data_IF_295603771717
#
_entry.id   IF_295603771717
#
_cell.length_a   1.000
_cell.length_b   1.000
_cell.length_c   1.000
_cell.angle_alpha   90.00
_cell.angle_beta   90.00
_cell.angle_gamma   90.00
#
_symmetry.space_group_name_H-M   'P 1'
#
loop_
_entity.id
_entity.type
_entity.pdbx_description
1 polymer ?
#
# COMPACT_ATOMS: atom_id res chain seq x y z
N UNK A 1 6.59 0.63 13.60
CA UNK A 1 5.94 1.15 12.66
C UNK A 1 6.69 2.16 12.96
N UNK A 2 6.76 3.19 14.20
CA UNK A 2 7.10 4.56 14.28
C UNK A 2 8.18 4.47 14.86
N UNK A 3 8.95 3.57 15.37
CA UNK A 3 10.82 3.06 15.99
C UNK A 3 11.21 2.27 15.29
N UNK A 4 11.11 2.08 13.94
CA UNK A 4 11.87 1.28 12.94
C UNK A 4 11.64 2.02 12.06
N UNK A 5 12.61 1.55 11.10
CA UNK A 5 12.66 2.04 9.69
C UNK A 5 11.86 1.67 8.71
N UNK A 6 11.78 0.03 8.59
CA UNK A 6 10.80 -0.74 7.93
C UNK A 6 9.51 0.07 7.72
N UNK A 7 9.26 -0.36 6.35
CA UNK A 7 8.05 0.30 6.26
C UNK A 7 7.59 -1.06 5.20
N UNK A 8 7.75 -1.86 4.42
CA UNK A 8 7.36 -3.25 3.90
C UNK A 8 7.39 -4.47 4.50
N UNK A 9 6.07 -5.15 4.66
CA UNK A 9 5.65 -6.15 5.44
C UNK A 9 5.08 -7.29 4.75
N UNK A 10 4.98 -8.51 4.84
CA UNK A 10 4.80 -9.77 4.12
C UNK A 10 3.45 -10.73 4.99
N UNK A 11 2.54 -10.82 5.15
CA UNK A 11 1.99 -11.86 5.54
C UNK A 11 1.86 -12.58 4.35
N UNK A 12 1.71 -13.91 5.51
CA UNK A 12 2.06 -15.54 4.57
C UNK A 12 1.27 -16.25 5.29
N UNK A 13 0.70 -17.35 4.98
CA UNK A 13 0.24 -18.50 5.27
C UNK A 13 -0.67 -19.21 4.57
N UNK A 14 -1.19 -20.32 4.70
CA UNK A 14 -2.12 -21.45 4.07
C UNK A 14 -3.40 -20.51 3.72
N UNK A 15 -4.13 -21.10 2.62
CA UNK A 15 -5.17 -20.82 2.16
C UNK A 15 -6.47 -20.97 3.31
N UNK A 16 -7.09 -19.89 3.38
CA UNK A 16 -8.43 -20.00 4.54
C UNK A 16 -8.29 -19.03 5.73
N UNK A 17 -6.84 -18.86 6.35
CA UNK A 17 -6.40 -18.36 7.57
C UNK A 17 -6.77 -16.87 7.88
N UNK A 18 -7.86 -16.57 6.64
CA UNK A 18 -8.07 -14.94 7.30
C UNK A 18 -7.72 -13.61 6.45
N UNK A 19 -6.06 -13.79 5.50
CA UNK A 19 -5.16 -12.86 5.41
C UNK A 19 -6.12 -12.05 4.72
N UNK A 20 -7.11 -12.39 3.36
CA UNK A 20 -7.51 -11.14 3.07
C UNK A 20 -8.84 -10.39 3.79
N UNK A 21 -9.14 -11.43 4.72
CA UNK A 21 -10.44 -10.20 5.53
C UNK A 21 -9.29 -9.84 6.47
N UNK A 22 -8.47 -10.04 6.69
CA UNK A 22 -7.35 -9.00 7.77
C UNK A 22 -7.14 -7.99 6.99
N UNK A 23 -7.07 -7.91 5.82
CA UNK A 23 -6.35 -6.74 5.04
C UNK A 23 -8.00 -5.70 4.48
N UNK A 24 -9.20 -6.40 4.49
CA UNK A 24 -10.19 -5.87 4.59
C UNK A 24 -10.32 -5.24 5.78
N UNK A 25 -10.62 -5.83 6.93
CA UNK A 25 -10.67 -5.13 8.16
C UNK A 25 -9.34 -3.98 8.42
N UNK A 26 -8.51 -4.17 7.80
CA UNK A 26 -7.57 -2.93 7.68
C UNK A 26 -7.74 -1.58 6.91
N UNK A 27 -8.34 -1.89 5.72
CA UNK A 27 -8.83 -0.68 5.06
C UNK A 27 -10.13 0.01 5.51
N UNK A 28 -11.13 -0.99 6.25
CA UNK A 28 -11.85 -0.75 6.89
C UNK A 28 -11.59 0.66 8.30
N UNK A 29 -10.60 0.40 8.74
CA UNK A 29 -9.92 0.72 10.67
C UNK A 29 -9.46 2.12 9.80
N UNK A 30 -8.81 2.30 8.59
CA UNK A 30 -8.30 3.14 7.96
C UNK A 30 -8.81 4.05 6.91
N UNK A 31 -10.34 3.91 6.78
CA UNK A 31 -10.93 4.22 6.12
C UNK A 31 -11.31 5.87 6.14
N UNK A 32 -11.41 6.54 5.66
CA UNK A 32 -11.87 7.47 5.28
C UNK A 32 -13.49 8.13 5.71
N UNK A 33 -14.05 7.01 4.94
CA UNK A 33 -15.46 7.20 6.00
C UNK A 33 -15.72 6.98 7.16
N UNK A 34 -15.95 7.77 8.41
CA UNK A 34 -16.10 7.52 9.78
C UNK A 34 -16.90 6.33 10.06
N UNK A 35 -18.36 6.22 8.79
CA UNK A 35 -18.85 5.19 9.62
C UNK A 35 -18.56 3.46 9.63
N UNK A 36 -17.79 3.60 8.21
CA UNK A 36 -17.08 2.16 8.43
C UNK A 36 -15.89 1.86 9.42
N UNK A 37 -14.88 3.15 9.57
CA UNK A 37 -13.97 3.52 10.25
C UNK A 37 -14.67 2.90 12.05
N UNK A 38 -15.71 3.56 12.53
CA UNK A 38 -16.35 3.48 13.60
C UNK A 38 -16.67 2.01 13.82
N UNK A 39 -17.29 1.37 12.48
CA UNK A 39 -17.69 -0.49 13.37
C UNK A 39 -16.52 -0.92 13.18
N UNK A 40 -15.62 -0.47 12.48
CA UNK A 40 -14.43 -1.57 12.61
C UNK A 40 -13.59 -1.37 13.58
N UNK A 41 -13.59 0.00 14.51
CA UNK A 41 -13.08 0.07 15.64
C UNK A 41 -13.91 -0.52 16.61
N UNK A 42 -15.08 -0.69 16.47
CA UNK A 42 -15.75 -1.40 17.67
C UNK A 42 -15.88 -2.48 17.22
N UNK A 43 -15.68 -3.32 16.68
CA UNK A 43 -15.36 -4.52 16.27
C UNK A 43 -14.32 -5.42 16.78
N UNK A 44 -13.19 -4.26 16.48
CA UNK A 44 -11.94 -4.32 17.16
C UNK A 44 -11.91 -4.06 18.57
N UNK A 45 -11.30 -5.66 19.28
CA UNK A 45 -11.30 -4.72 20.46
C UNK A 45 -9.65 -3.68 20.83
N UNK A 46 -9.48 -2.89 19.82
CA UNK A 46 -8.17 -2.21 20.00
C UNK A 46 -8.90 -1.00 20.58
N UNK A 47 -10.38 -0.85 20.97
CA UNK A 47 -10.98 0.60 21.61
C UNK A 47 -9.66 1.18 23.02
N UNK A 48 -9.25 0.40 23.56
CA UNK A 48 -8.77 0.75 24.38
C UNK A 48 -6.78 0.57 24.51
N UNK A 49 -6.50 0.34 23.23
CA UNK A 49 -5.06 0.10 22.84
C UNK A 49 -4.29 1.69 22.59
N UNK A 50 -3.79 2.15 23.39
CA UNK A 50 -3.03 3.56 23.45
C UNK A 50 -2.27 3.90 21.99
N UNK A 51 -1.60 2.67 21.51
CA UNK A 51 -0.55 2.71 20.76
C UNK A 51 -1.42 2.29 19.49
N UNK A 52 -2.32 1.54 18.73
CA UNK A 52 -3.07 1.35 18.11
C UNK A 52 -3.44 2.83 17.26
N UNK A 53 -4.60 3.25 18.14
CA UNK A 53 -5.36 4.98 18.52
C UNK A 53 -4.11 5.88 18.16
N UNK A 54 -3.03 5.89 18.76
CA UNK A 54 -2.03 7.04 18.61
C UNK A 54 -1.35 6.73 17.06
N UNK A 55 -0.71 5.48 16.61
CA UNK A 55 -0.19 5.33 15.44
C UNK A 55 -0.73 5.53 14.31
N UNK A 56 -1.82 5.09 14.46
CA UNK A 56 -2.90 4.69 13.40
C UNK A 56 -4.25 5.76 12.81
N UNK A 57 -4.65 5.50 13.98
CA UNK A 57 -5.89 6.40 14.23
C UNK A 57 -5.91 7.71 13.55
N UNK A 58 -4.98 8.35 14.15
CA UNK A 58 -4.59 9.88 13.72
C UNK A 58 -4.56 9.93 12.58
N UNK A 59 -3.77 9.59 11.89
CA UNK A 59 -3.33 9.95 10.84
C UNK A 59 -5.09 9.53 9.42
N UNK A 60 -4.79 10.36 8.45
CA UNK A 60 -5.67 9.65 7.49
C UNK A 60 -4.37 8.93 6.55
N UNK A 61 -5.30 7.89 5.63
CA UNK A 61 -4.78 7.06 4.67
C UNK A 61 -5.56 7.12 3.87
N UNK A 62 -4.27 6.89 2.25
CA UNK A 62 -4.42 6.95 1.11
C UNK A 62 -4.00 5.50 0.69
N UNK A 63 -5.18 4.98 0.36
CA UNK A 63 -5.11 3.11 0.56
C UNK A 63 -4.84 2.93 -1.40
N UNK A 64 -4.03 2.07 -1.87
CA UNK A 64 -4.43 1.72 -2.99
C UNK A 64 -4.08 0.11 -2.96
N UNK A 65 -4.76 -0.45 -3.68
CA UNK A 65 -5.10 -1.90 -4.06
C UNK A 65 -4.60 -2.52 -4.89
N UNK A 66 -3.63 -3.35 -4.66
CA UNK A 66 -2.90 -4.09 -6.20
C UNK A 66 -3.70 -5.42 -5.47
N UNK A 67 -4.31 -6.47 -7.10
CA UNK A 67 -4.88 -7.66 -6.57
C UNK A 67 -3.20 -8.35 -7.24
N UNK A 68 -2.80 -9.59 -7.20
CA UNK A 68 -1.96 -10.46 -8.13
C UNK A 68 -2.87 -10.62 -9.17
N UNK A 69 -2.04 -10.98 -10.33
CA UNK A 69 -2.78 -12.01 -11.51
C UNK A 69 -1.71 -12.17 -12.12
N UNK A 70 -2.09 -13.10 -13.06
CA UNK A 70 -1.10 -13.63 -13.96
C UNK A 70 -0.56 -12.87 -15.15
N UNK A 71 -0.41 -11.59 -14.94
CA UNK A 71 0.01 -10.70 -15.35
C UNK A 71 1.30 -9.74 -14.82
N UNK A 72 1.79 -8.93 -15.91
CA UNK A 72 3.30 -7.73 -15.25
C UNK A 72 2.74 -7.51 -14.20
N UNK A 73 3.59 -7.55 -12.94
CA UNK A 73 3.50 -6.61 -11.54
C UNK A 73 3.79 -4.93 -12.24
N UNK A 74 4.66 -5.07 -12.86
CA UNK A 74 4.67 -3.19 -12.86
C UNK A 74 3.64 -2.81 -14.11
N UNK A 75 2.93 -3.59 -14.83
CA UNK A 75 1.32 -3.05 -15.39
C UNK A 75 0.77 -2.74 -14.43
N UNK A 76 0.36 -4.02 -13.16
CA UNK A 76 -1.02 -3.88 -12.16
C UNK A 76 -0.36 -3.14 -11.49
N UNK A 77 0.66 -2.52 -11.07
CA UNK A 77 0.95 -1.69 -9.88
C UNK A 77 0.60 -0.55 -10.44
N UNK A 78 1.14 -0.26 -11.86
CA UNK A 78 1.32 1.02 -12.59
C UNK A 78 -0.06 1.57 -12.82
N UNK A 79 -0.88 0.83 -12.91
CA UNK A 79 -2.71 1.05 -13.39
C UNK A 79 -3.46 1.10 -11.94
N UNK A 80 -3.01 0.59 -10.99
CA UNK A 80 -3.54 0.95 -9.50
C UNK A 80 -3.06 2.06 -8.88
N UNK A 81 -1.86 2.64 -9.28
CA UNK A 81 -1.61 3.80 -8.57
C UNK A 81 -2.48 5.09 -9.76
N UNK A 82 -2.60 4.92 -10.70
CA UNK A 82 -3.35 5.52 -11.86
C UNK A 82 -5.12 5.85 -11.86
N UNK A 83 -5.44 4.99 -11.05
CA UNK A 83 -6.94 4.60 -10.93
C UNK A 83 -7.51 5.01 -10.03
N UNK A 84 -6.67 4.87 -8.51
CA UNK A 84 -6.18 5.74 -7.17
C UNK A 84 -5.86 6.84 -6.98
N UNK A 85 -5.16 7.14 -7.77
CA UNK A 85 -4.97 8.82 -8.40
C UNK A 85 -6.35 9.75 -8.72
N UNK A 86 -6.37 9.54 -9.99
CA UNK A 86 -7.93 9.78 -10.47
C UNK A 86 -9.35 9.87 -9.42
N UNK A 87 -9.22 8.64 -9.02
CA UNK A 87 -10.26 8.19 -8.11
C UNK A 87 -10.33 9.48 -6.91
N UNK A 88 -9.39 9.86 -6.28
CA UNK A 88 -8.87 10.40 -5.06
C UNK A 88 -9.16 12.05 -5.53
N UNK A 89 -8.53 12.17 -6.21
CA UNK A 89 -8.50 13.79 -7.35
C UNK A 89 -9.79 14.33 -8.62
N UNK A 90 -10.72 13.43 -8.43
CA UNK A 90 -11.86 13.93 -9.16
C UNK A 90 -12.28 14.76 -9.21
N UNK A 91 -12.90 15.49 -8.05
CA UNK A 91 -13.68 16.59 -7.69
C UNK A 91 -12.57 17.87 -7.50
N UNK A 92 -10.96 17.59 -7.49
CA UNK A 92 -10.07 18.61 -6.71
C UNK A 92 -9.27 18.98 -8.05
N UNK A 93 -8.80 18.35 -8.83
CA UNK A 93 -8.00 18.25 -10.05
C UNK A 93 -6.75 17.77 -9.18
N UNK A 94 -6.49 17.11 -10.15
CA UNK A 94 -4.82 16.39 -10.08
C UNK A 94 -3.73 16.78 -10.01
N UNK A 95 -2.96 16.60 -9.20
CA UNK A 95 -1.63 17.47 -8.87
C UNK A 95 -1.02 17.22 -10.08
N UNK A 96 -0.25 18.74 -10.64
CA UNK A 96 0.31 18.27 -12.10
C UNK A 96 1.32 17.60 -11.85
N UNK A 97 2.33 16.81 -11.23
CA UNK A 97 3.47 15.55 -10.86
C UNK A 97 2.47 14.32 -10.79
N UNK A 98 1.25 14.27 -10.37
CA UNK A 98 0.81 13.01 -10.32
C UNK A 98 -0.14 12.81 -11.86
N UNK A 99 -0.33 13.90 -12.48
CA UNK A 99 -1.43 13.77 -13.85
C UNK A 99 -0.77 12.73 -14.89
N UNK A 100 0.04 12.47 -15.08
CA UNK A 100 1.00 11.69 -16.51
C UNK A 100 0.52 10.26 -15.81
N UNK A 101 -0.06 9.40 -16.82
CA UNK A 101 0.08 8.48 -16.78
C UNK A 101 1.31 7.68 -15.84
N UNK A 102 1.36 6.31 -15.25
CA UNK A 102 2.49 5.68 -15.22
C UNK A 102 3.09 4.69 -16.07
N UNK A 103 4.30 4.61 -16.63
CA UNK A 103 4.30 3.77 -17.36
C UNK A 103 4.85 2.72 -16.28
N UNK A 104 4.75 1.50 -16.93
CA UNK A 104 5.17 0.00 -16.12
C UNK A 104 6.73 -0.25 -16.24
N UNK A 105 7.73 0.48 -15.41
CA UNK A 105 8.85 0.52 -14.98
C UNK A 105 9.49 0.76 -13.70
N UNK A 106 10.23 0.20 -13.41
CA UNK A 106 10.21 0.33 -12.09
C UNK A 106 10.56 1.87 -11.82
N UNK A 107 11.69 2.67 -11.75
CA UNK A 107 11.70 3.91 -12.35
C UNK A 107 10.74 4.76 -11.73
N UNK A 108 9.47 5.00 -13.03
CA UNK A 108 8.41 5.28 -13.07
C UNK A 108 7.47 4.97 -12.21
N UNK A 109 7.41 3.95 -11.59
CA UNK A 109 6.35 3.56 -10.13
C UNK A 109 7.52 3.94 -8.84
N UNK A 110 8.52 4.12 -8.67
CA UNK A 110 8.95 4.44 -7.78
C UNK A 110 8.96 5.98 -7.15
N UNK A 111 9.59 6.86 -8.69
CA UNK A 111 9.34 8.18 -8.53
C UNK A 111 7.91 8.63 -8.51
N UNK A 112 6.72 7.89 -9.20
CA UNK A 112 5.38 8.21 -8.82
C UNK A 112 4.84 8.22 -7.34
N UNK A 113 5.60 6.93 -6.60
CA UNK A 113 5.14 6.41 -5.24
C UNK A 113 5.82 7.96 -4.21
N UNK A 114 6.92 8.47 -4.84
CA UNK A 114 7.36 9.34 -3.87
C UNK A 114 7.05 10.41 -4.00
N UNK A 115 5.98 10.72 -5.77
CA UNK A 115 5.95 12.07 -5.64
C UNK A 115 4.20 12.00 -4.65
N UNK A 116 3.57 10.98 -5.22
CA UNK A 116 2.35 10.60 -4.16
C UNK A 116 2.33 10.97 -3.08
N UNK A 117 3.40 10.24 -1.95
CA UNK A 117 4.04 10.69 -0.74
C UNK A 117 4.08 11.59 -0.59
N UNK A 118 5.08 12.29 -1.16
CA UNK A 118 5.25 13.98 -0.56
C UNK A 118 3.78 14.85 -0.74
N UNK A 119 2.68 14.39 -1.50
CA UNK A 119 1.72 15.24 -1.64
C UNK A 119 0.44 14.60 -0.75
N UNK A 120 0.58 13.85 -0.01
CA UNK A 120 -0.05 13.16 0.84
C UNK A 120 0.45 13.82 1.93
N UNK A 121 1.62 13.94 2.40
CA UNK A 121 2.35 14.60 3.67
C UNK A 121 2.08 16.32 3.66
N UNK A 122 2.03 16.35 2.92
CA UNK A 122 1.12 18.21 2.90
C UNK A 122 -0.06 18.04 3.54
N UNK A 123 -0.83 17.14 3.19
CA UNK A 123 -2.20 16.78 4.07
C UNK A 123 -1.94 15.78 5.04
N UNK A 124 -1.28 15.75 5.83
CA UNK A 124 -1.11 14.82 7.05
C UNK A 124 -2.03 13.01 6.76
N UNK A 125 -1.64 12.93 5.35
CA UNK A 125 -2.31 11.46 4.75
C UNK A 125 -0.55 10.48 5.01
N UNK A 126 -0.93 9.26 5.44
CA UNK A 126 0.26 8.55 5.09
C UNK A 126 -0.57 7.74 3.68
N UNK A 127 0.19 6.99 3.04
CA UNK A 127 -0.08 6.22 2.20
C UNK A 127 0.16 4.51 2.20
N UNK A 128 -0.90 3.71 2.15
CA UNK A 128 -0.91 2.13 2.00
C UNK A 128 -0.97 1.51 1.28
N UNK A 129 -0.48 0.40 0.65
CA UNK A 129 -0.20 -0.09 -0.84
C UNK A 129 -0.39 -1.60 0.10
N UNK A 130 -1.56 -2.02 -0.31
CA UNK A 130 -1.86 -3.71 -0.11
C UNK A 130 -1.92 -4.23 -1.93
N UNK A 131 -0.97 -5.41 -1.52
CA UNK A 131 -0.83 -5.92 -2.80
C UNK A 131 -1.20 -7.65 -2.14
N UNK A 132 -2.30 -7.87 -2.66
CA UNK A 132 -3.27 -8.92 -2.31
C UNK A 132 -2.63 -10.25 -3.51
N UNK A 133 -2.71 -11.23 -3.10
CA UNK A 133 -2.48 -12.31 -3.92
C UNK A 133 -0.92 -11.87 -4.35
N UNK A 134 -0.34 -11.86 -4.17
CA UNK A 134 0.96 -11.33 -4.17
C UNK A 134 2.13 -12.32 -5.08
N UNK A 135 1.66 -13.42 -4.37
CA UNK A 135 2.62 -15.00 -5.51
C UNK A 135 2.05 -15.46 -6.48
N UNK A 136 0.80 -14.74 -6.84
CA UNK A 136 0.50 -14.68 -8.50
C UNK A 136 1.63 -13.47 -9.40
N UNK A 137 1.94 -12.74 -8.88
CA UNK A 137 2.95 -12.14 -9.26
C UNK A 137 4.45 -12.69 -9.18
N UNK A 138 5.12 -13.57 -8.24
CA UNK A 138 6.23 -13.85 -7.88
C UNK A 138 6.20 -15.17 -9.09
N UNK A 139 4.89 -15.90 -9.12
CA UNK A 139 4.90 -16.98 -10.19
C UNK A 139 5.20 -16.37 -12.05
N UNK A 140 4.54 -15.71 -12.28
CA UNK A 140 4.43 -14.96 -13.45
C UNK A 140 5.98 -14.54 -13.33
N UNK A 141 6.32 -13.40 -12.62
CA UNK A 141 7.97 -13.38 -13.03
C UNK A 141 8.96 -14.44 -13.15
N UNK A 142 8.15 -15.43 -12.16
CA UNK A 142 10.07 -16.29 -12.43
C UNK A 142 9.34 -17.40 -13.92
N UNK A 143 8.47 -17.06 -14.04
CA UNK A 143 8.16 -18.06 -15.51
C UNK A 143 7.91 -17.67 -16.74
N UNK A 144 8.05 -16.01 -16.75
CA UNK A 144 8.93 -14.76 -17.35
C UNK A 144 10.38 -14.81 -17.76
N UNK A 145 11.14 -15.03 -16.43
CA UNK A 145 12.61 -14.77 -16.18
C UNK A 145 12.20 -12.95 -15.94
N UNK A 146 11.33 -12.44 -15.56
CA UNK A 146 11.24 -10.76 -15.20
C UNK A 146 11.94 -10.79 -13.81
N UNK A 147 12.01 -9.40 -14.12
CA UNK A 147 12.77 -9.31 -12.51
C UNK A 147 12.12 -8.82 -11.19
N UNK A 148 12.59 -9.35 -9.92
CA UNK A 148 11.40 -9.44 -8.50
C UNK A 148 12.24 -8.37 -8.03
N UNK A 149 12.60 -7.22 -8.81
CA UNK A 149 13.29 -6.33 -8.15
C UNK A 149 12.57 -5.07 -7.56
N UNK A 150 11.14 -5.07 -8.28
CA UNK A 150 10.78 -4.24 -7.82
C UNK A 150 10.16 -3.91 -6.57
N UNK A 151 9.71 -5.39 -5.65
CA UNK A 151 9.25 -4.94 -4.29
C UNK A 151 10.59 -4.91 -3.66
N UNK A 152 11.71 -5.43 -4.04
CA UNK A 152 12.70 -4.59 -3.06
C UNK A 152 13.09 -3.30 -3.33
N UNK A 153 12.87 -2.57 -4.63
CA UNK A 153 12.94 -1.18 -4.73
C UNK A 153 11.81 -0.59 -4.03
N UNK A 154 10.59 -0.54 -4.03
CA UNK A 154 9.54 0.21 -3.38
C UNK A 154 9.77 -0.22 -1.96
N UNK A 155 10.63 -1.51 -1.42
CA UNK A 155 10.54 -1.57 0.57
C UNK A 155 12.01 -0.48 0.75
N UNK A 156 12.87 -0.56 -0.21
CA UNK A 156 13.85 0.43 0.04
C UNK A 156 13.47 1.78 -0.23
N UNK A 157 13.33 2.11 -1.13
CA UNK A 157 12.34 3.53 -1.62
C UNK A 157 11.38 3.98 -0.26
N UNK A 158 10.78 3.35 0.03
CA UNK A 158 9.36 3.44 1.31
C UNK A 158 10.51 3.98 2.35
N UNK A 159 11.67 3.02 2.88
CA UNK A 159 12.38 3.23 3.64
C UNK A 159 13.08 4.52 4.03
N UNK A 160 13.69 4.78 2.86
CA UNK A 160 14.86 6.41 2.53
C UNK A 160 13.35 7.37 2.50
N UNK A 161 12.06 7.25 2.23
CA UNK A 161 11.04 8.21 1.83
C UNK A 161 10.84 8.94 3.84
N UNK A 162 10.60 7.96 4.85
CA UNK A 162 10.29 7.44 6.32
C UNK A 162 11.84 8.13 6.69
N UNK A 163 12.98 7.79 6.40
CA UNK A 163 14.23 8.26 7.28
C UNK A 163 14.44 9.94 6.62
N UNK A 164 14.34 10.04 5.53
CA UNK A 164 14.15 11.85 5.28
C UNK A 164 12.61 12.58 5.96
N UNK A 165 11.53 11.98 7.03
CA UNK A 165 10.62 12.56 6.63
C UNK A 165 9.95 13.27 5.50
N UNK A 166 9.42 12.93 4.62
CA UNK A 166 8.92 12.60 3.57
C UNK A 166 7.77 11.80 2.74
N UNK A 167 6.82 11.62 4.25
CA UNK A 167 6.07 11.31 4.34
C UNK A 167 5.86 9.52 4.80
N UNK A 168 4.88 8.70 5.52
CA UNK A 168 4.84 7.42 5.63
C UNK A 168 4.18 6.61 4.80
N UNK A 169 5.00 6.00 3.92
CA UNK A 169 4.52 5.03 3.11
C UNK A 169 4.60 3.52 3.68
N UNK A 170 3.60 2.65 3.63
CA UNK A 170 3.87 1.69 4.15
C UNK A 170 3.09 0.40 2.48
N UNK A 171 3.77 -0.53 2.67
CA UNK A 171 3.75 -1.79 1.65
C UNK A 171 3.16 -2.66 2.59
N UNK A 172 1.93 -3.85 2.49
CA UNK A 172 1.94 -4.91 2.88
C UNK A 172 1.54 -5.65 1.25
N UNK A 173 2.38 -6.67 1.07
CA UNK A 173 1.82 -7.63 0.31
C UNK A 173 1.48 -8.97 1.37
N UNK A 174 0.33 -9.84 0.27
CA UNK A 174 -0.28 -10.93 1.14
C UNK A 174 0.03 -12.07 0.02
N UNK A 175 0.37 -13.21 0.95
CA UNK A 175 0.90 -14.51 0.26
C UNK A 175 0.08 -15.80 0.62
N UNK A 176 -0.08 -16.39 -0.30
CA UNK A 176 -1.16 -17.72 0.18
C UNK A 176 -0.19 -18.87 0.59
N UNK A 177 0.66 -18.73 0.28
CA UNK A 177 1.92 -19.74 0.74
C UNK A 177 3.34 -19.35 1.11
N UNK A 178 3.36 -20.73 2.72
CA UNK A 178 4.78 -20.60 3.06
C UNK A 178 5.48 -20.36 1.85
N UNK A 179 6.66 -19.63 2.11
CA UNK A 179 7.98 -19.96 1.55
C UNK A 179 8.43 -21.33 2.01
N UNK A 180 8.82 -22.18 1.33
CA UNK A 180 10.00 -23.19 1.60
C UNK A 180 11.30 -22.70 1.57
#
# INVERSE_FOLDING_TARGET
VNNSNQCAFTLTGPYGTGKSSLALFLQALLSSNTKIKNKAVDISSFSNSSIFSKLFLKKKWFIIKVIGSKKDPLESIAQSIDISVKERWISKGIPSGLKTRTKPKIENIIEKFKLLTEELEKKNYGLLILADEMGKFLDYSSSVGSDLNLFQEIAENFSNLKLKKKGLPVFIGILHQPFE
#
